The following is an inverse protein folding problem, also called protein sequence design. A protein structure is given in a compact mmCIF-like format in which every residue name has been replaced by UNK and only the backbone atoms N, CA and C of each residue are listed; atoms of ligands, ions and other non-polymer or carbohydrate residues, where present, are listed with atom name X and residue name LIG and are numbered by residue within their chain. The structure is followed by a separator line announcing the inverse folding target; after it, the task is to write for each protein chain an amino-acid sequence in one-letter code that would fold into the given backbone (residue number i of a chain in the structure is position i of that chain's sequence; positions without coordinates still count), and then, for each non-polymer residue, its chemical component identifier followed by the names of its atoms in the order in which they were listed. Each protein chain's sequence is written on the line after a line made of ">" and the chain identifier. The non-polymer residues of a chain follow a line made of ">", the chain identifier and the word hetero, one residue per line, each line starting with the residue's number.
data_IF_937367249711
#
_entry.id   IF_937367249711
#
_cell.length_a   1.000
_cell.length_b   1.000
_cell.length_c   1.000
_cell.angle_alpha   90.00
_cell.angle_beta   90.00
_cell.angle_gamma   90.00
#
_symmetry.space_group_name_H-M   'P 1'
#
loop_
_entity.id
_entity.type
_entity.pdbx_description
1 polymer ?
#
# COMPACT_ATOMS: atom_id res chain seq x y z
N UNK A 1 31.27 -24.53 -12.15
CA UNK A 1 30.58 -23.33 -11.65
C UNK A 1 29.80 -23.65 -11.00
N UNK A 2 29.46 -22.42 -9.95
CA UNK A 2 27.82 -22.35 -9.20
C UNK A 2 27.41 -21.41 -10.20
N UNK A 3 26.26 -21.86 -10.54
CA UNK A 3 25.08 -20.99 -10.84
C UNK A 3 24.96 -19.44 -10.31
N UNK A 4 25.15 -18.55 -11.25
CA UNK A 4 24.74 -17.29 -10.78
C UNK A 4 23.16 -16.24 -11.09
N UNK A 5 22.82 -15.38 -9.78
CA UNK A 5 21.35 -15.52 -9.73
C UNK A 5 21.46 -13.86 -9.68
N UNK A 6 21.17 -13.02 -10.33
CA UNK A 6 21.00 -11.30 -10.35
C UNK A 6 19.46 -10.95 -9.75
N UNK A 7 19.95 -10.21 -8.74
CA UNK A 7 18.48 -10.03 -7.86
C UNK A 7 18.64 -7.98 -7.81
N UNK A 8 17.34 -7.76 -8.94
CA UNK A 8 17.64 -5.98 -9.13
C UNK A 8 16.65 -5.54 -8.14
N UNK A 9 16.58 -5.18 -7.19
CA UNK A 9 16.73 -4.19 -5.83
C UNK A 9 16.65 -4.94 -4.58
N UNK A 10 17.49 -4.43 -3.73
CA UNK A 10 17.37 -4.90 -2.16
C UNK A 10 16.00 -4.56 -1.38
N UNK A 11 15.12 -4.22 -1.93
CA UNK A 11 13.76 -3.75 -1.26
C UNK A 11 13.35 -5.29 -0.13
N UNK A 12 12.24 -5.14 0.05
CA UNK A 12 11.79 -6.49 1.03
C UNK A 12 11.46 -8.36 0.38
N UNK A 13 10.69 -7.54 -1.43
CA UNK A 13 10.88 -8.88 -1.47
C UNK A 13 12.08 -9.45 -2.56
N UNK A 14 12.86 -8.77 -2.79
CA UNK A 14 14.26 -9.13 -3.48
C UNK A 14 15.16 -9.48 -2.04
N UNK A 15 14.94 -8.90 -1.04
CA UNK A 15 15.84 -9.63 0.56
C UNK A 15 15.18 -10.91 0.18
N UNK A 16 14.45 -11.07 0.13
CA UNK A 16 13.24 -11.77 0.95
C UNK A 16 13.74 -13.58 -0.16
N UNK A 17 14.08 -12.69 -1.78
CA UNK A 17 14.54 -13.79 -2.84
C UNK A 17 15.93 -14.29 -2.50
N UNK A 18 16.79 -12.76 -2.07
CA UNK A 18 18.21 -13.36 -1.86
C UNK A 18 18.00 -14.75 -0.80
N UNK A 19 17.23 -14.29 0.26
CA UNK A 19 17.18 -15.60 1.77
C UNK A 19 17.02 -16.68 1.09
N UNK A 20 16.12 -16.91 0.15
CA UNK A 20 15.36 -18.22 0.01
C UNK A 20 16.51 -18.85 -1.22
N UNK A 21 17.46 -18.26 -2.00
CA UNK A 21 18.31 -18.77 -2.54
C UNK A 21 20.13 -18.89 -1.99
N UNK A 22 20.07 -18.48 -1.02
CA UNK A 22 21.17 -18.23 -0.01
C UNK A 22 21.49 -19.62 0.50
N UNK A 23 20.18 -20.53 0.54
CA UNK A 23 20.12 -21.73 1.35
C UNK A 23 20.83 -23.15 0.10
N UNK A 24 20.56 -22.68 -1.25
CA UNK A 24 21.44 -23.54 -2.38
C UNK A 24 22.69 -23.13 -2.95
N UNK A 25 23.68 -23.44 -3.15
CA UNK A 25 25.43 -23.53 -3.70
C UNK A 25 24.99 -22.40 -5.10
N UNK A 26 24.83 -21.72 -4.95
CA UNK A 26 25.05 -20.16 -5.94
C UNK A 26 25.30 -18.78 -5.22
N UNK A 27 25.92 -18.17 -6.46
CA UNK A 27 26.71 -17.46 -6.42
C UNK A 27 25.46 -16.01 -6.80
N UNK A 28 25.27 -15.37 -5.46
CA UNK A 28 23.87 -14.74 -5.63
C UNK A 28 24.42 -12.83 -5.36
N UNK A 29 24.04 -12.14 -6.57
CA UNK A 29 24.64 -10.56 -6.56
C UNK A 29 23.24 -10.07 -6.17
N UNK A 30 22.98 -9.16 -5.81
CA UNK A 30 21.84 -8.08 -5.04
C UNK A 30 22.44 -6.39 -5.73
N UNK A 31 21.81 -6.46 -7.17
CA UNK A 31 21.72 -4.87 -7.00
C UNK A 31 20.54 -3.80 -6.65
N UNK A 32 21.31 -2.77 -6.02
CA UNK A 32 20.82 -1.30 -5.49
C UNK A 32 21.00 -0.23 -5.79
N UNK A 33 20.17 0.33 -6.57
CA UNK A 33 20.69 1.88 -7.11
C UNK A 33 20.59 2.64 -6.07
N UNK A 34 20.56 2.91 -4.82
CA UNK A 34 20.22 3.53 -3.80
C UNK A 34 21.72 3.43 -2.91
N UNK A 35 21.92 4.21 -1.94
CA UNK A 35 23.38 3.80 -1.00
C UNK A 35 23.11 2.62 0.06
N UNK A 36 21.82 2.30 0.08
CA UNK A 36 21.75 1.19 1.16
C UNK A 36 20.35 0.52 0.62
N UNK A 37 19.83 -0.89 1.70
CA UNK A 37 19.14 -1.47 0.63
C UNK A 37 17.46 -1.18 1.95
N UNK A 38 16.48 -1.28 1.40
CA UNK A 38 15.50 -1.21 2.05
C UNK A 38 14.69 0.40 1.96
N UNK A 39 14.88 0.97 1.51
CA UNK A 39 14.95 2.56 1.96
C UNK A 39 13.43 2.79 2.11
N UNK A 40 12.43 2.27 1.41
CA UNK A 40 11.23 2.72 1.43
C UNK A 40 10.67 1.87 3.04
N UNK A 41 10.85 0.65 3.13
CA UNK A 41 11.19 -0.39 4.35
C UNK A 41 11.03 0.72 5.27
N UNK A 42 12.02 1.21 5.61
CA UNK A 42 13.02 1.85 6.77
C UNK A 42 12.04 3.34 6.57
N UNK A 43 11.91 4.04 5.94
CA UNK A 43 10.39 4.68 5.83
C UNK A 43 9.08 4.72 6.27
N UNK A 44 8.56 3.12 6.09
CA UNK A 44 7.15 2.74 6.54
C UNK A 44 7.45 2.68 7.98
N UNK A 45 8.73 2.29 8.50
CA UNK A 45 9.09 1.75 10.18
C UNK A 45 9.06 3.08 10.69
N UNK A 46 9.00 4.24 10.18
CA UNK A 46 9.62 5.80 11.21
C UNK A 46 8.18 6.06 12.09
N UNK A 47 7.07 5.59 11.93
CA UNK A 47 6.16 5.95 13.20
C UNK A 47 5.92 4.11 13.71
N UNK A 48 6.47 3.16 13.95
CA UNK A 48 5.90 2.07 13.82
C UNK A 48 5.76 0.90 13.00
N UNK A 49 6.93 0.04 12.68
CA UNK A 49 6.81 -1.32 11.55
C UNK A 49 5.70 -2.39 11.76
N UNK A 50 4.49 -1.68 10.28
CA UNK A 50 3.65 -3.04 10.96
C UNK A 50 4.07 -4.42 9.80
N UNK A 51 4.53 -5.08 10.28
CA UNK A 51 4.53 -6.22 9.34
C UNK A 51 3.48 -7.24 8.71
N UNK A 52 2.39 -7.21 9.64
CA UNK A 52 1.75 -8.58 8.74
C UNK A 52 0.37 -8.02 9.99
N UNK A 53 -0.75 -9.02 9.95
CA UNK A 53 -1.94 -8.71 10.33
C UNK A 53 -2.50 -10.13 10.92
N UNK A 54 -2.54 -10.31 12.26
CA UNK A 54 -3.24 -11.28 12.74
C UNK A 54 -4.48 -11.80 12.89
N UNK A 55 -5.56 -11.43 11.61
CA UNK A 55 -6.42 -12.19 11.51
C UNK A 55 -6.27 -13.47 10.61
N UNK A 56 -7.37 -14.26 10.65
CA UNK A 56 -6.85 -15.40 10.15
C UNK A 56 -6.79 -15.87 8.47
N UNK A 57 -6.30 -16.25 8.15
CA UNK A 57 -5.24 -16.03 7.12
C UNK A 57 -6.63 -15.65 5.84
N UNK A 58 -7.56 -16.73 5.33
CA UNK A 58 -8.79 -16.76 4.69
C UNK A 58 -9.49 -14.84 4.79
N UNK A 59 -9.38 -14.90 5.83
CA UNK A 59 -10.03 -13.21 5.70
C UNK A 59 -9.03 -12.04 5.33
N UNK A 60 -7.25 -12.65 5.25
CA UNK A 60 -6.58 -11.71 5.24
C UNK A 60 -6.12 -12.00 3.85
N UNK A 61 -6.21 -12.98 3.10
CA UNK A 61 -6.23 -12.97 1.41
C UNK A 61 -7.35 -12.24 0.72
N UNK A 62 -8.05 -12.15 1.50
CA UNK A 62 -9.55 -11.43 0.90
C UNK A 62 -9.31 -9.79 0.97
N UNK A 63 -8.15 -9.02 1.43
CA UNK A 63 -7.61 -7.86 1.14
C UNK A 63 -6.97 -7.53 0.02
N UNK A 64 -6.51 -8.38 -0.52
CA UNK A 64 -5.81 -8.36 -2.12
C UNK A 64 -6.69 -8.19 -3.17
N UNK A 65 -6.61 -7.11 -4.00
CA UNK A 65 -7.76 -7.20 -5.31
C UNK A 65 -7.84 -8.52 -6.29
N UNK A 66 -6.11 -9.34 -6.49
CA UNK A 66 -5.87 -10.02 -6.68
C UNK A 66 -6.15 -11.44 -5.87
N UNK A 67 -7.37 -11.56 -5.74
CA UNK A 67 -7.42 -12.85 -4.52
C UNK A 67 -6.36 -14.11 -4.43
N UNK A 68 -7.41 -14.83 -5.83
CA UNK A 68 -6.77 -15.97 -6.65
C UNK A 68 -5.43 -16.36 -6.38
N UNK A 69 -4.92 -15.12 -7.48
CA UNK A 69 -3.41 -15.39 -7.34
C UNK A 69 -2.25 -15.15 -6.65
N UNK A 70 -2.56 -14.12 -5.43
CA UNK A 70 -1.63 -14.46 -4.32
C UNK A 70 -1.90 -15.15 -3.28
N UNK A 71 -3.45 -15.87 -3.44
CA UNK A 71 -3.51 -16.78 -1.80
C UNK A 71 -2.46 -18.15 -1.92
N UNK A 72 -1.88 -18.71 -2.84
CA UNK A 72 -0.99 -19.82 -2.49
C UNK A 72 -0.22 -19.51 -1.50
N UNK A 73 0.49 -18.61 -1.62
CA UNK A 73 1.43 -17.76 -1.74
C UNK A 73 1.38 -17.12 0.26
N UNK A 74 0.74 -16.68 -0.33
CA UNK A 74 -0.04 -15.95 1.33
C UNK A 74 -0.57 -17.15 2.03
N UNK A 75 -0.97 -18.19 1.85
CA UNK A 75 -1.18 -19.21 2.77
C UNK A 75 -0.18 -19.72 3.26
N UNK A 76 0.77 -19.86 2.63
CA UNK A 76 1.90 -20.81 3.07
C UNK A 76 3.66 -19.75 3.44
N UNK A 77 2.95 -18.54 3.59
CA UNK A 77 4.07 -17.23 4.34
C UNK A 77 3.37 -16.76 5.06
N UNK A 78 2.35 -17.04 5.81
CA UNK A 78 1.25 -15.75 6.33
C UNK A 78 1.97 -15.00 7.30
N UNK A 79 0.53 -15.01 7.95
CA UNK A 79 1.06 -13.96 9.93
C UNK A 79 1.95 -14.35 10.97
N UNK A 80 1.66 -16.16 10.96
CA UNK A 80 2.50 -16.68 11.96
C UNK A 80 3.52 -17.06 11.18
N UNK A 81 4.30 -17.52 9.83
CA UNK A 81 4.81 -17.43 9.14
C UNK A 81 6.22 -16.00 9.50
N UNK A 82 5.71 -15.14 9.50
CA UNK A 82 6.08 -13.45 9.10
C UNK A 82 6.53 -13.65 11.02
N UNK A 83 5.85 -13.73 11.99
CA UNK A 83 6.29 -14.12 13.26
C UNK A 83 7.63 -14.90 13.86
N UNK A 84 7.52 -16.04 13.25
CA UNK A 84 8.49 -17.39 13.29
C UNK A 84 9.93 -16.40 12.46
N UNK A 85 9.66 -16.35 11.25
CA UNK A 85 10.89 -15.98 10.39
C UNK A 85 11.62 -14.26 11.17
N UNK A 86 10.85 -13.55 11.84
CA UNK A 86 11.46 -11.85 12.92
C UNK A 86 12.08 -13.10 14.02
N UNK A 87 11.23 -14.18 14.92
CA UNK A 87 11.88 -14.60 15.87
C UNK A 87 13.35 -15.21 15.72
N UNK A 88 13.12 -15.95 14.51
CA UNK A 88 14.53 -16.97 13.99
C UNK A 88 15.56 -15.63 12.97
N UNK A 89 15.43 -14.10 13.48
CA UNK A 89 16.65 -13.25 13.38
C UNK A 89 16.63 -12.62 14.44
N UNK A 90 16.13 -13.26 15.79
CA UNK A 90 16.08 -12.83 17.37
C UNK A 90 15.52 -11.28 17.86
N UNK A 91 14.23 -11.08 16.59
CA UNK A 91 13.46 -10.06 16.99
C UNK A 91 12.17 -10.45 17.24
N UNK A 92 11.62 -10.45 18.59
CA UNK A 92 10.67 -10.42 19.16
C UNK A 92 9.43 -9.59 18.37
N UNK A 93 8.12 -10.32 18.24
CA UNK A 93 7.11 -9.24 17.42
C UNK A 93 5.49 -9.60 18.70
N UNK A 94 4.91 -8.72 18.51
CA UNK A 94 3.57 -8.83 19.32
C UNK A 94 2.20 -8.22 18.79
N UNK A 95 1.02 -9.19 18.79
CA UNK A 95 0.04 -8.61 18.34
C UNK A 95 -0.99 -6.87 18.83
N UNK A 96 -1.07 -5.86 18.01
CA UNK A 96 -1.91 -4.71 18.69
C UNK A 96 -3.12 -5.18 19.05
N UNK A 97 -3.62 -4.25 19.70
CA UNK A 97 -5.29 -4.21 19.51
C UNK A 97 -5.89 -4.16 18.33
N UNK A 98 -5.18 -4.20 17.43
CA UNK A 98 -6.12 -3.96 15.92
C UNK A 98 -5.78 -5.15 14.64
N UNK A 99 -4.98 -6.11 15.81
CA UNK A 99 -4.71 -7.18 14.74
C UNK A 99 -3.41 -6.77 14.26
N UNK A 100 -3.03 -5.97 14.37
CA UNK A 100 -1.20 -5.59 13.59
C UNK A 100 -0.32 -6.60 14.59
N UNK A 101 0.68 -6.67 13.17
CA UNK A 101 1.68 -7.62 14.11
C UNK A 101 2.80 -6.75 14.06
N UNK A 102 3.94 -6.46 15.07
CA UNK A 102 4.89 -5.25 15.09
C UNK A 102 6.22 -5.81 15.68
N UNK A 103 7.18 -5.80 15.21
CA UNK A 103 8.47 -5.80 16.49
C UNK A 103 7.93 -4.95 17.49
N UNK A 104 8.45 -5.88 19.19
CA UNK A 104 8.28 -4.93 20.05
C UNK A 104 9.38 -3.81 19.90
N UNK A 105 9.80 -3.66 19.23
CA UNK A 105 10.96 -1.96 19.21
C UNK A 105 10.12 -1.18 18.04
N UNK A 106 9.13 -1.54 17.77
CA UNK A 106 7.78 -0.82 16.54
C UNK A 106 9.18 0.00 15.73
N UNK A 107 10.14 -0.60 15.23
CA UNK A 107 11.29 0.05 13.95
C UNK A 107 11.86 -1.04 13.25
N UNK A 108 11.71 -0.50 12.26
CA UNK A 108 12.47 -1.55 10.90
C UNK A 108 14.28 -1.81 11.10
N UNK A 109 14.81 -0.93 11.33
CA UNK A 109 16.22 -0.70 11.70
C UNK A 109 16.75 -1.13 12.06
N UNK A 110 16.27 -2.55 13.29
CA UNK A 110 16.91 -3.43 13.79
C UNK A 110 16.51 -4.78 13.41
N UNK A 111 15.47 -4.97 12.69
CA UNK A 111 15.10 -6.17 11.72
C UNK A 111 15.64 -6.25 10.71
N UNK A 112 16.07 -5.16 9.96
CA UNK A 112 16.76 -5.05 8.83
C UNK A 112 17.86 -5.16 8.75
N UNK A 113 18.49 -4.69 9.76
CA UNK A 113 20.15 -5.06 10.31
C UNK A 113 20.67 -6.43 10.37
N UNK A 114 19.33 -7.09 11.17
CA UNK A 114 19.79 -8.57 12.06
C UNK A 114 19.92 -9.50 10.50
N UNK A 115 18.64 -9.08 9.76
CA UNK A 115 18.44 -9.58 8.16
C UNK A 115 19.53 -9.44 7.29
N UNK A 116 20.04 -8.16 6.71
CA UNK A 116 21.67 -7.99 5.80
C UNK A 116 22.79 -9.14 6.56
N UNK A 117 22.74 -8.83 7.99
CA UNK A 117 23.78 -9.64 8.54
C UNK A 117 23.42 -11.14 8.40
N UNK A 118 22.85 -11.66 8.22
CA UNK A 118 22.11 -12.93 7.99
C UNK A 118 22.41 -13.46 6.43
N UNK A 119 21.87 -12.70 5.68
CA UNK A 119 22.10 -13.06 4.26
C UNK A 119 23.71 -12.52 3.96
N UNK A 120 24.36 -11.37 4.59
CA UNK A 120 26.19 -11.35 4.41
C UNK A 120 26.85 -12.54 5.09
N UNK A 121 26.38 -13.10 6.02
CA UNK A 121 27.22 -14.03 6.41
C UNK A 121 26.52 -15.43 5.35
N UNK A 122 25.63 -15.64 4.72
CA UNK A 122 24.99 -16.73 3.73
C UNK A 122 25.79 -16.30 2.89
N UNK A 123 26.56 -15.38 2.16
CA UNK A 123 27.70 -15.21 1.12
C UNK A 123 26.88 -14.68 -0.20
N UNK A 124 25.11 -13.66 0.36
CA UNK A 124 24.89 -12.84 -1.01
C UNK A 124 25.86 -11.48 -0.52
N UNK A 125 26.09 -11.17 -2.29
CA UNK A 125 26.56 -9.75 -2.55
C UNK A 125 26.13 -8.98 -2.58
N UNK A 126 26.41 -7.47 -1.73
CA UNK A 126 25.04 -6.46 -1.71
C UNK A 126 26.36 -5.35 -3.05
N UNK A 127 25.99 -5.01 -3.96
CA UNK A 127 26.14 -4.40 -5.00
C UNK A 127 25.16 -2.48 -4.84
N UNK A 128 25.50 -1.66 -4.02
CA UNK A 128 24.88 -0.52 -3.59
C UNK A 128 25.32 0.13 -4.45
N UNK A 129 24.71 1.22 -4.72
CA UNK A 129 24.82 2.32 -5.80
C UNK A 129 25.04 1.86 -7.45
N UNK A 130 24.51 0.57 -7.77
CA UNK A 130 24.60 0.09 -8.89
C UNK A 130 22.94 0.06 -9.30
N UNK A 131 23.07 0.43 -10.39
CA UNK A 131 21.88 0.50 -11.27
C UNK A 131 21.78 -0.09 -12.36
N UNK A 132 20.86 -0.74 -12.48
CA UNK A 132 20.15 -1.75 -13.68
C UNK A 132 19.63 -0.87 -14.50
N UNK A 133 19.87 -0.32 -15.56
CA UNK A 133 20.18 0.51 -17.05
C UNK A 133 19.26 -0.53 -17.97
N UNK A 134 19.78 -1.53 -17.86
CA UNK A 134 19.16 -2.39 -19.47
C UNK A 134 18.98 -3.64 -19.10
N UNK A 135 18.05 -4.30 -19.50
CA UNK A 135 17.69 -6.26 -19.66
C UNK A 135 17.69 -6.54 -20.87
N UNK A 136 18.79 -7.29 -21.49
CA UNK A 136 18.20 -8.24 -22.90
C UNK A 136 18.60 -9.65 -22.42
N UNK A 137 17.76 -10.42 -23.13
CA UNK A 137 17.46 -11.54 -22.36
C UNK A 137 18.20 -12.16 -21.07
N UNK A 138 19.14 -12.77 -21.01
CA UNK A 138 20.07 -12.65 -19.26
C UNK A 138 20.91 -12.15 -19.48
N UNK A 139 20.99 -10.80 -19.43
CA UNK A 139 22.26 -9.96 -19.53
C UNK A 139 22.11 -8.50 -19.37
N UNK A 140 22.53 -8.14 -17.96
CA UNK A 140 22.02 -7.18 -17.59
C UNK A 140 22.63 -6.05 -17.54
N UNK A 141 22.61 -4.50 -18.42
CA UNK A 141 23.37 -3.46 -17.78
C UNK A 141 23.03 -2.82 -16.75
N UNK A 142 24.37 -2.96 -15.79
CA UNK A 142 24.80 -2.22 -14.70
C UNK A 142 25.14 -0.84 -15.05
N UNK A 143 24.87 0.28 -14.30
CA UNK A 143 25.69 1.39 -13.97
C UNK A 143 26.28 2.03 -12.56
N UNK A 144 27.03 1.91 -12.33
CA UNK A 144 27.76 2.90 -11.26
C UNK A 144 28.29 4.51 -11.46
N UNK A 145 28.90 5.07 -9.95
CA UNK A 145 29.22 6.38 -10.29
C UNK A 145 30.28 5.88 -10.96
N UNK A 146 31.11 5.08 -11.62
CA UNK A 146 32.64 4.78 -12.66
C UNK A 146 32.28 4.73 -13.86
N UNK A 147 31.52 3.74 -14.01
CA UNK A 147 31.41 2.55 -15.24
C UNK A 147 29.94 2.10 -15.33
N UNK A 148 29.80 1.74 -16.91
CA UNK A 148 28.95 1.09 -16.97
C UNK A 148 29.72 0.10 -17.82
N UNK A 149 28.59 -1.39 -17.68
CA UNK A 149 29.31 -3.12 -17.96
C UNK A 149 27.95 -3.31 -18.47
N UNK A 150 28.26 -5.03 -18.59
CA UNK A 150 26.96 -5.65 -19.13
C UNK A 150 27.93 -6.94 -18.91
N UNK A 151 26.57 -8.03 -18.15
CA UNK A 151 27.10 -9.21 -17.29
C UNK A 151 25.82 -9.57 -17.43
N UNK A 152 26.06 -10.98 -17.35
CA UNK A 152 25.71 -12.22 -17.89
C UNK A 152 25.05 -13.21 -16.22
N UNK A 153 23.78 -13.71 -16.31
CA UNK A 153 23.31 -14.35 -15.30
C UNK A 153 22.51 -15.78 -15.94
N UNK A 154 22.68 -16.86 -15.06
CA UNK A 154 21.81 -18.26 -15.49
C UNK A 154 20.10 -17.74 -15.18
N UNK A 155 19.87 -17.05 -13.78
CA UNK A 155 18.68 -16.40 -13.91
C UNK A 155 18.74 -15.22 -13.24
N UNK A 156 17.69 -14.24 -13.46
CA UNK A 156 17.11 -13.07 -12.93
C UNK A 156 16.09 -12.29 -12.28
N UNK A 157 15.80 -12.14 -10.76
CA UNK A 157 14.86 -11.49 -10.34
C UNK A 157 14.69 -10.12 -10.09
N UNK A 158 13.62 -9.62 -10.88
CA UNK A 158 13.15 -8.19 -10.63
C UNK A 158 12.36 -8.06 -9.47
N UNK A 159 12.96 -7.11 -8.63
CA UNK A 159 11.86 -7.03 -7.27
C UNK A 159 12.80 -5.48 -7.34
N UNK A 160 12.31 -4.66 -8.53
CA UNK A 160 12.16 -3.17 -8.61
C UNK A 160 11.58 -2.01 -7.77
N UNK A 161 9.99 -2.75 -7.20
CA UNK A 161 9.05 -2.47 -6.81
C UNK A 161 8.02 -1.42 -7.71
N UNK A 162 7.55 -0.70 -7.55
CA UNK A 162 6.05 0.26 -8.31
C UNK A 162 6.74 1.85 -8.36
N UNK A 163 6.66 2.63 -8.60
CA UNK A 163 6.33 4.04 -9.01
C UNK A 163 6.33 4.80 -7.52
N UNK A 164 5.91 4.61 -6.43
CA UNK A 164 5.61 5.76 -5.27
C UNK A 164 6.79 5.43 -4.63
N UNK A 165 7.30 6.92 -4.05
CA UNK A 165 8.88 7.53 -3.21
C UNK A 165 9.81 6.64 -4.00
N UNK A 166 9.87 7.53 -5.39
CA UNK A 166 10.96 7.56 -6.37
C UNK A 166 12.14 7.49 -5.79
N UNK A 167 12.31 8.81 -4.86
CA UNK A 167 13.54 9.37 -3.96
C UNK A 167 14.48 7.76 -3.34
N UNK A 168 13.21 6.82 -2.75
CA UNK A 168 13.99 5.96 -1.76
C UNK A 168 14.38 4.70 -2.91
N UNK A 169 13.77 4.72 -5.05
CA UNK A 169 14.62 3.88 -5.58
C UNK A 169 13.18 2.96 -5.59
N UNK A 170 11.62 3.53 -5.74
CA UNK A 170 10.72 2.98 -6.28
C UNK A 170 10.66 3.74 -7.46
N UNK A 171 11.14 3.96 -8.26
CA UNK A 171 10.94 4.68 -9.93
C UNK A 171 10.55 4.16 -10.89
N UNK A 172 10.43 2.87 -11.66
CA UNK A 172 9.41 2.54 -12.27
C UNK A 172 10.30 2.49 -13.78
N UNK A 173 11.98 2.63 -13.74
CA UNK A 173 12.48 2.84 -14.63
C UNK A 173 12.92 1.59 -15.56
N UNK A 174 12.32 0.97 -14.91
CA UNK A 174 12.61 -0.90 -15.14
C UNK A 174 11.21 -1.18 -16.13
N UNK A 175 10.45 -0.36 -16.22
CA UNK A 175 8.82 -0.40 -17.41
C UNK A 175 9.19 -0.56 -18.71
N UNK A 176 10.54 -0.29 -19.62
CA UNK A 176 10.93 -0.33 -20.48
C UNK A 176 11.77 -1.30 -20.90
N UNK A 177 11.73 -2.46 -20.18
CA UNK A 177 12.20 -3.56 -20.19
C UNK A 177 11.17 -4.73 -20.73
N UNK A 178 9.91 -4.06 -20.18
CA UNK A 178 8.67 -5.40 -20.88
C UNK A 178 8.66 -4.52 -21.58
N UNK A 179 7.24 -5.21 -22.43
CA UNK A 179 6.45 -4.77 -23.75
C UNK A 179 5.17 -4.27 -22.42
N UNK A 180 4.65 -3.09 -23.26
CA UNK A 180 3.63 -2.47 -22.88
C UNK A 180 2.52 -3.12 -22.24
N UNK A 181 2.00 -3.88 -23.12
CA UNK A 181 0.89 -4.94 -23.08
C UNK A 181 1.13 -6.00 -21.79
N UNK A 182 2.29 -6.08 -21.12
CA UNK A 182 3.14 -6.96 -20.18
C UNK A 182 2.01 -6.07 -18.80
N UNK A 183 2.75 -4.71 -18.64
CA UNK A 183 2.23 -4.06 -17.58
C UNK A 183 0.64 -3.55 -17.50
N UNK A 184 0.21 -3.42 -16.15
CA UNK A 184 -0.98 -2.98 -16.24
C UNK A 184 -0.59 -1.01 -15.75
N UNK A 185 -0.79 -0.36 -15.70
CA UNK A 185 -0.54 1.18 -15.71
C UNK A 185 -0.83 1.81 -14.50
N UNK A 186 0.45 1.59 -14.08
CA UNK A 186 0.63 2.11 -11.90
C UNK A 186 -0.83 3.27 -11.90
N UNK A 187 -1.25 3.49 -10.91
CA UNK A 187 -2.34 3.65 -9.98
C UNK A 187 -2.03 4.32 -8.57
N UNK A 188 -2.35 5.22 -8.28
CA UNK A 188 -2.32 5.97 -6.72
C UNK A 188 -2.81 4.50 -5.87
N UNK A 189 -1.95 4.16 -4.75
CA UNK A 189 -3.08 3.22 -3.92
C UNK A 189 -2.67 3.70 -2.43
N UNK A 190 -3.76 3.53 -1.58
CA UNK A 190 -3.47 4.16 -0.28
C UNK A 190 -2.74 5.32 -0.35
N UNK A 191 -3.48 6.14 -0.71
CA UNK A 191 -3.34 7.53 -1.16
C UNK A 191 -4.44 8.66 -0.28
N UNK A 192 -4.12 10.25 -0.23
CA UNK A 192 -5.03 10.85 0.02
C UNK A 192 -6.18 11.19 -0.82
N UNK A 193 -7.02 11.58 -0.86
CA UNK A 193 -7.66 12.18 -1.82
C UNK A 193 -7.98 14.04 -2.29
N UNK A 194 -8.23 14.61 -3.04
CA UNK A 194 -8.29 15.72 -3.41
C UNK A 194 -9.62 16.33 -3.41
N UNK A 195 -9.79 17.58 -2.53
CA UNK A 195 -10.69 18.10 -2.78
C UNK A 195 -10.16 19.61 -2.07
N UNK A 196 -10.90 20.26 -3.12
CA UNK A 196 -10.64 22.26 -2.80
C UNK A 196 -11.22 22.56 -1.74
N UNK A 197 -10.69 23.40 -1.00
CA UNK A 197 -11.46 23.75 0.54
C UNK A 197 -11.56 25.39 0.10
N UNK A 198 -12.33 25.73 0.72
CA UNK A 198 -12.41 27.90 1.33
C UNK A 198 -11.40 27.93 2.40
N UNK A 199 -11.34 29.24 2.55
CA UNK A 199 -10.68 29.75 3.34
C UNK A 199 -11.12 29.00 5.26
N UNK A 200 -12.72 28.67 4.87
CA UNK A 200 -13.03 28.97 6.23
C UNK A 200 -12.71 27.24 6.92
N UNK A 201 -12.41 26.37 6.06
CA UNK A 201 -11.62 25.13 6.24
C UNK A 201 -10.28 24.78 6.83
N UNK A 202 -9.86 26.08 6.91
CA UNK A 202 -8.40 25.99 7.45
C UNK A 202 -8.08 25.90 8.66
N UNK A 203 -9.09 26.07 9.79
CA UNK A 203 -9.01 25.59 11.31
C UNK A 203 -9.06 23.77 11.20
N UNK A 204 -9.68 23.34 10.21
CA UNK A 204 -9.97 21.79 10.64
C UNK A 204 -8.98 21.25 9.95
N UNK A 205 -7.50 21.57 9.46
CA UNK A 205 -6.45 20.68 8.71
C UNK A 205 -5.98 20.24 9.63
N UNK A 206 -5.48 18.70 9.40
CA UNK A 206 -4.89 17.95 10.49
C UNK A 206 -6.34 17.77 11.40
N UNK A 207 -7.13 17.88 11.85
CA UNK A 207 -8.21 17.47 12.94
C UNK A 207 -8.59 15.91 12.14
N UNK A 208 -9.63 15.02 12.89
CA UNK A 208 -9.87 13.95 12.70
C UNK A 208 -11.62 14.30 12.43
N UNK A 209 -12.43 13.59 11.67
CA UNK A 209 -13.65 13.55 11.69
C UNK A 209 -13.61 12.04 12.26
N UNK A 210 -14.16 12.61 13.63
CA UNK A 210 -14.55 10.93 14.50
C UNK A 210 -15.51 10.12 14.13
N UNK A 211 -15.41 8.94 14.24
CA UNK A 211 -16.39 7.62 14.16
C UNK A 211 -17.28 8.11 13.23
N UNK A 212 -17.14 8.27 11.95
CA UNK A 212 -17.75 8.43 10.78
C UNK A 212 -18.03 7.13 9.98
N UNK A 213 -19.43 6.91 9.19
CA UNK A 213 -18.93 5.76 7.96
C UNK A 213 -18.87 6.32 7.09
N UNK A 214 -17.97 5.75 5.83
CA UNK A 214 -17.91 6.57 4.88
C UNK A 214 -17.98 5.28 3.45
N UNK A 215 -18.57 5.80 2.76
CA UNK A 215 -18.46 4.74 1.73
C UNK A 215 -18.70 5.36 0.30
N UNK A 216 -18.24 4.41 -1.44
CA UNK A 216 -18.31 5.15 -2.45
C UNK A 216 -19.81 4.29 -2.84
N UNK A 217 -19.81 3.24 -2.62
CA UNK A 217 -21.02 2.43 -3.07
C UNK A 217 -21.78 1.80 -1.37
N UNK A 218 -23.23 2.08 -1.51
CA UNK A 218 -23.91 2.26 -0.04
C UNK A 218 -23.54 0.72 0.85
N UNK A 219 -23.30 -0.58 -0.33
CA UNK A 219 -23.03 -1.81 0.54
C UNK A 219 -22.29 -1.74 0.81
N UNK A 220 -20.99 -1.16 0.62
CA UNK A 220 -19.54 -1.12 1.45
C UNK A 220 -18.85 -0.39 2.75
N UNK A 221 -20.12 0.13 3.31
CA UNK A 221 -19.19 1.07 4.09
C UNK A 221 -17.98 0.73 5.09
N UNK A 222 -17.17 1.41 5.13
CA UNK A 222 -16.18 1.42 6.17
C UNK A 222 -16.11 2.70 7.23
N UNK A 223 -16.16 1.92 8.65
CA UNK A 223 -16.04 2.65 9.81
C UNK A 223 -14.69 3.53 10.61
N UNK A 224 -14.47 4.49 10.90
CA UNK A 224 -13.19 4.88 11.50
C UNK A 224 -13.27 6.54 11.51
N UNK A 225 -11.72 6.95 11.77
CA UNK A 225 -11.64 8.13 11.40
C UNK A 225 -11.08 8.92 10.46
N UNK A 226 -11.56 9.84 10.09
CA UNK A 226 -11.30 10.79 8.48
C UNK A 226 -10.58 11.40 9.28
N UNK A 227 -9.21 12.11 8.24
CA UNK A 227 -8.00 13.13 9.02
C UNK A 227 -8.74 14.02 7.50
N UNK A 228 -9.02 15.43 8.39
CA UNK A 228 -8.92 16.49 6.75
C UNK A 228 -7.38 17.25 6.58
N UNK A 229 -7.29 17.69 5.35
CA UNK A 229 -5.80 18.12 5.64
C UNK A 229 -6.04 19.36 4.33
N UNK A 230 -5.06 19.75 4.49
CA UNK A 230 -5.31 21.35 3.38
C UNK A 230 -5.17 20.38 1.66
N UNK A 231 -5.26 19.28 1.04
CA UNK A 231 -5.22 19.06 0.12
C UNK A 231 -6.69 18.09 0.08
N UNK A 232 -7.48 18.22 0.89
CA UNK A 232 -8.92 17.12 1.09
C UNK A 232 -8.57 16.12 2.47
N UNK A 233 -8.65 15.02 2.03
CA UNK A 233 -9.01 13.47 3.57
C UNK A 233 -7.95 12.64 3.09
N UNK A 234 -7.28 12.05 4.06
CA UNK A 234 -6.62 11.32 4.12
C UNK A 234 -7.23 10.33 5.28
N UNK A 235 -6.57 9.08 5.56
CA UNK A 235 -6.75 8.08 6.31
C UNK A 235 -6.65 6.43 6.40
N UNK A 236 -6.68 5.60 7.08
CA UNK A 236 -7.35 4.21 6.98
C UNK A 236 -8.44 4.06 6.04
N UNK A 237 -9.39 4.82 6.41
CA UNK A 237 -10.94 4.62 5.81
C UNK A 237 -10.62 5.19 4.62
N UNK A 238 -10.30 6.31 4.01
CA UNK A 238 -10.40 6.89 2.63
C UNK A 238 -9.05 5.85 1.94
N UNK A 239 -8.00 5.09 2.61
CA UNK A 239 -7.21 3.89 1.95
C UNK A 239 -8.20 2.91 1.50
N UNK A 240 -8.59 2.36 2.14
CA UNK A 240 -9.19 1.26 2.09
C UNK A 240 -10.66 1.45 1.00
N UNK A 241 -11.10 2.83 0.63
CA UNK A 241 -12.07 3.10 -0.42
C UNK A 241 -11.26 3.17 -2.00
N UNK A 242 -9.93 3.52 -1.93
CA UNK A 242 -9.18 3.52 -3.14
C UNK A 242 -9.61 2.65 -4.27
N UNK A 243 -9.84 1.53 -3.97
CA UNK A 243 -10.32 0.52 -5.14
C UNK A 243 -11.61 1.32 -5.74
N UNK A 244 -12.87 1.01 -4.80
CA UNK A 244 -13.66 1.74 -5.58
C UNK A 244 -13.48 3.46 -5.84
N UNK A 245 -13.04 4.23 -5.65
CA UNK A 245 -12.48 5.65 -5.75
C UNK A 245 -11.91 5.30 -7.42
N UNK A 246 -10.85 4.46 -7.54
CA UNK A 246 -10.46 4.20 -8.68
C UNK A 246 -11.36 4.19 -9.93
N UNK A 247 -11.73 3.09 -9.58
CA UNK A 247 -12.81 2.34 -10.14
C UNK A 247 -14.26 3.33 -11.16
N UNK A 248 -14.59 4.71 -10.32
CA UNK A 248 -15.30 5.10 -10.75
C UNK A 248 -14.75 5.96 -11.74
N UNK A 249 -13.23 6.95 -11.48
CA UNK A 249 -12.08 7.40 -12.34
C UNK A 249 -12.08 6.50 -13.77
N UNK A 250 -11.90 5.09 -13.59
CA UNK A 250 -11.71 3.93 -14.68
C UNK A 250 -13.25 3.87 -15.98
N UNK A 251 -14.26 4.31 -14.52
CA UNK A 251 -15.78 4.27 -15.95
C UNK A 251 -16.24 5.93 -15.80
N UNK A 252 -15.61 6.34 -15.36
CA UNK A 252 -15.45 8.33 -15.84
C UNK A 252 -16.57 8.82 -15.26
N UNK A 253 -17.06 8.56 -14.04
CA UNK A 253 -17.70 8.89 -13.08
C UNK A 253 -17.46 10.03 -12.51
N UNK A 254 -18.35 11.03 -11.84
CA UNK A 254 -17.97 11.76 -11.08
C UNK A 254 -17.71 11.15 -9.69
N UNK A 255 -16.73 11.82 -9.02
CA UNK A 255 -15.61 10.42 -8.11
C UNK A 255 -16.09 11.88 -7.01
N UNK A 256 -16.84 10.48 -5.96
CA UNK A 256 -17.82 11.13 -5.00
C UNK A 256 -17.32 10.14 -4.12
N UNK A 257 -17.62 10.85 -2.72
CA UNK A 257 -17.07 9.98 -1.26
C UNK A 257 -18.65 10.71 -0.65
N UNK A 258 -19.11 9.12 -0.18
CA UNK A 258 -20.42 9.33 1.17
C UNK A 258 -20.06 9.84 2.05
N UNK A 259 -20.21 10.15 3.47
CA UNK A 259 -20.08 10.13 4.75
C UNK A 259 -21.67 10.55 5.72
N UNK A 260 -21.92 9.15 7.10
CA UNK A 260 -22.15 9.27 7.62
C UNK A 260 -21.92 9.68 8.83
N UNK A 261 -22.17 11.21 9.24
CA UNK A 261 -21.81 11.59 10.11
C UNK A 261 -21.54 11.09 11.84
N UNK A 262 -22.90 10.58 11.89
CA UNK A 262 -23.47 10.55 13.18
C UNK A 262 -24.40 8.83 13.01
N UNK A 263 -23.19 7.72 13.08
CA UNK A 263 -23.86 6.70 12.29
C UNK A 263 -24.40 5.83 13.43
N UNK A 264 -24.36 6.04 14.73
CA UNK A 264 -25.03 5.88 16.22
C UNK A 264 -26.57 5.90 15.99
N UNK A 265 -27.11 7.20 15.33
CA UNK A 265 -28.43 7.71 15.27
C UNK A 265 -29.00 7.08 14.23
N UNK A 266 -30.44 6.59 14.16
CA UNK A 266 -31.72 7.04 12.94
C UNK A 266 -31.28 8.46 12.56
N UNK A 267 -31.62 8.21 11.35
CA UNK A 267 -32.18 8.82 10.56
C UNK A 267 -33.71 9.63 11.34
N UNK A 268 -34.40 9.05 11.98
CA UNK A 268 -35.59 9.91 12.70
C UNK A 268 -35.11 10.07 14.38
N UNK A 269 -34.15 9.57 14.62
CA UNK A 269 -33.79 10.02 15.91
C UNK A 269 -33.41 11.53 15.93
N UNK A 270 -32.39 11.50 14.42
CA UNK A 270 -31.56 12.61 14.07
C UNK A 270 -32.67 13.72 13.88
N UNK A 271 -33.61 13.43 12.95
CA UNK A 271 -34.43 14.55 12.78
C UNK A 271 -35.27 14.88 13.75
N UNK A 272 -35.68 14.11 14.48
CA UNK A 272 -36.24 15.05 16.32
C UNK A 272 -35.52 15.91 16.94
N UNK A 273 -33.95 15.57 17.03
CA UNK A 273 -32.84 16.22 17.81
C UNK A 273 -32.74 17.13 16.57
N UNK A 274 -32.66 17.44 15.63
CA UNK A 274 -32.46 18.70 14.82
C UNK A 274 -34.13 19.69 14.62
N UNK A 275 -35.15 19.13 15.38
CA UNK A 275 -36.67 20.43 15.36
C UNK A 275 -36.33 20.87 16.84
N UNK A 276 -35.66 21.98 16.26
CA UNK A 276 -35.40 23.20 17.51
C UNK A 276 -36.53 24.15 18.01
N UNK A 277 -36.34 24.85 18.99
CA UNK A 277 -36.88 25.72 19.17
C UNK A 277 -36.61 27.23 18.39
N UNK A 278 -37.84 27.92 18.22
CA UNK A 278 -37.09 29.23 16.89
C UNK A 278 -35.98 30.24 17.30
N UNK A 279 -35.40 30.10 19.20
CA UNK A 279 -35.24 30.69 19.79
C UNK A 279 -33.42 30.48 19.94
N UNK A 280 -33.51 28.75 19.44
CA UNK A 280 -32.15 28.32 19.54
C UNK A 280 -31.40 28.28 18.81
N UNK A 281 -29.84 29.02 17.86
CA UNK A 281 -28.92 29.30 16.59
C UNK A 281 -28.69 27.81 16.71
N UNK A 282 -28.46 27.22 15.10
CA UNK A 282 -28.35 26.61 14.41
C UNK A 282 -26.69 25.66 14.47
N UNK A 283 -25.91 26.29 14.93
CA UNK A 283 -24.76 25.87 16.12
C UNK A 283 -25.32 24.73 16.97
N UNK A 284 -25.67 25.23 18.17
CA UNK A 284 -26.08 25.18 19.35
C UNK A 284 -27.46 23.72 19.06
N UNK A 285 -28.17 23.95 17.91
CA UNK A 285 -29.02 22.76 17.83
C UNK A 285 -27.74 21.66 17.41
N UNK A 286 -26.77 21.49 16.31
CA UNK A 286 -26.24 20.99 15.67
C UNK A 286 -25.39 20.08 16.90
N UNK A 287 -24.61 21.10 17.55
CA UNK A 287 -24.18 20.21 18.48
C UNK A 287 -24.70 19.39 19.92
N UNK A 288 -26.13 19.85 19.53
CA UNK A 288 -26.79 19.20 20.74
C UNK A 288 -27.47 17.76 20.01
N UNK A 289 -27.06 17.71 19.09
CA UNK A 289 -27.95 16.28 18.19
C UNK A 289 -26.36 15.59 18.50
N UNK A 290 -25.13 15.88 18.69
CA UNK A 290 -23.92 14.96 18.15
C UNK A 290 -23.23 15.51 17.37
N UNK A 291 -22.74 16.81 16.62
CA UNK A 291 -21.73 17.00 15.79
C UNK A 291 -20.89 17.91 16.63
N UNK A 292 -19.89 17.90 16.40
CA UNK A 292 -18.07 18.34 17.11
C UNK A 292 -18.53 19.93 15.61
N UNK A 293 -17.20 20.55 16.03
CA UNK A 293 -16.72 21.75 15.28
C UNK A 293 -16.47 21.47 14.16
N UNK A 294 -15.83 19.84 14.08
CA UNK A 294 -14.82 19.69 12.73
C UNK A 294 -15.97 19.56 11.79
N UNK A 295 -16.96 18.70 11.85
CA UNK A 295 -18.18 17.97 11.64
C UNK A 295 -18.92 19.01 11.18
N UNK A 296 -19.19 20.20 11.69
CA UNK A 296 -20.25 21.48 11.98
C UNK A 296 -19.80 21.96 10.60
N UNK A 297 -18.14 22.91 10.62
CA UNK A 297 -17.93 23.08 9.62
C UNK A 297 -17.65 22.30 8.29
N UNK A 298 -17.18 20.98 8.32
CA UNK A 298 -17.68 19.91 7.19
C UNK A 298 -19.02 20.45 6.44
N UNK A 299 -20.45 20.12 6.90
CA UNK A 299 -21.67 20.37 6.69
C UNK A 299 -21.54 21.97 6.11
N UNK A 300 -21.14 22.51 6.83
CA UNK A 300 -21.08 24.49 6.28
C UNK A 300 -20.13 24.62 5.04
N UNK A 301 -19.55 23.27 4.54
CA UNK A 301 -18.65 23.65 3.20
C UNK A 301 -19.33 23.29 2.42
N UNK A 302 -19.76 21.73 2.56
CA UNK A 302 -20.88 21.32 1.65
C UNK A 302 -22.30 21.66 1.34
N UNK A 303 -22.53 22.01 2.32
CA UNK A 303 -24.26 21.68 2.28
C UNK A 303 -25.03 23.55 2.23
N UNK A 304 -25.79 23.37 1.22
CA UNK A 304 -26.28 24.66 0.70
C UNK A 304 -27.37 25.32 1.72
N UNK A 305 -26.69 26.72 2.06
CA UNK A 305 -27.31 27.41 3.27
C UNK A 305 -29.08 27.46 3.84
N UNK A 306 -29.39 27.38 2.81
CA UNK A 306 -30.80 27.79 2.61
C UNK A 306 -31.54 25.89 3.25
N UNK A 307 -30.37 24.76 3.07
CA UNK A 307 -31.13 23.92 3.82
C UNK A 307 -30.75 23.09 5.37
N UNK A 308 -30.07 24.23 5.76
CA UNK A 308 -29.45 24.56 7.01
C UNK A 308 -30.44 24.41 8.05
N UNK A 309 -31.55 25.47 7.74
CA UNK A 309 -32.83 25.86 8.65
C UNK A 309 -33.91 24.38 8.83
N UNK A 310 -33.94 23.54 7.78
CA UNK A 310 -34.66 22.42 7.80
C UNK A 310 -34.33 20.97 8.20
N UNK A 311 -35.09 20.58 9.51
CA UNK A 311 -34.07 19.62 10.21
C UNK A 311 -34.44 18.24 9.63
N UNK A 312 -35.38 17.90 8.80
CA UNK A 312 -35.61 16.95 7.87
C UNK A 312 -34.49 16.70 6.76
N UNK A 313 -34.29 17.75 5.74
CA UNK A 313 -33.22 17.87 5.06
C UNK A 313 -31.66 17.28 5.75
N UNK A 314 -31.41 18.33 6.61
CA UNK A 314 -30.41 18.25 7.60
C UNK A 314 -29.57 17.04 7.94
N UNK A 315 -30.85 16.56 8.51
CA UNK A 315 -31.05 14.71 8.89
C UNK A 315 -30.00 13.78 7.78
N UNK A 316 -30.81 14.26 6.89
CA UNK A 316 -30.45 13.14 5.62
C UNK A 316 -29.18 13.86 4.78
N UNK A 317 -28.74 14.78 5.03
CA UNK A 317 -26.97 15.33 4.95
C UNK A 317 -26.35 15.22 5.91
N UNK A 318 -26.58 15.16 6.92
CA UNK A 318 -25.63 14.82 7.88
C UNK A 318 -25.59 13.13 8.11
N UNK A 319 -26.48 12.39 7.73
CA UNK A 319 -26.64 10.61 7.53
C UNK A 319 -26.18 10.01 6.37
N UNK A 320 -25.97 11.31 4.98
CA UNK A 320 -25.72 10.69 3.90
C UNK A 320 -24.97 12.04 2.73
N UNK A 321 -23.73 12.50 3.78
CA UNK A 321 -23.00 13.49 3.15
C UNK A 321 -22.24 13.30 1.83
N UNK A 322 -22.92 13.74 0.91
CA UNK A 322 -21.94 13.29 -0.66
C UNK A 322 -20.60 14.80 -1.16
N UNK A 323 -19.58 14.42 -0.62
CA UNK A 323 -18.78 15.37 -1.31
C UNK A 323 -18.28 14.43 -2.69
N UNK A 324 -18.48 15.90 -3.57
CA UNK A 324 -17.26 16.02 -4.64
C UNK A 324 -15.60 15.86 -4.43
N UNK A 325 -15.04 15.15 -4.87
CA UNK A 325 -13.43 14.59 -5.09
C UNK A 325 -13.02 15.46 -6.15
N UNK A 326 -12.07 15.80 -6.37
CA UNK A 326 -10.87 16.12 -7.06
C UNK A 326 -9.94 14.63 -8.28
N UNK A 327 -9.74 13.95 -7.37
CA UNK A 327 -9.20 12.91 -7.78
C UNK A 327 -7.61 12.19 -6.76
N UNK A 328 -7.02 12.05 -6.87
CA UNK A 328 -5.70 11.16 -5.85
C UNK A 328 -4.43 12.48 -5.76
N UNK A 329 -4.10 12.04 -4.95
CA UNK A 329 -2.75 13.20 -4.51
C UNK A 329 -1.51 12.30 -5.32
N UNK A 330 -0.46 12.98 -5.51
CA UNK A 330 -0.05 12.64 -7.04
C UNK A 330 0.78 10.93 -6.56
N UNK A 331 1.21 10.17 -7.63
CA UNK A 331 1.53 8.70 -6.89
C UNK A 331 2.95 8.89 -6.45
N UNK A 332 3.63 9.55 -6.54
CA UNK A 332 4.69 9.92 -5.76
C UNK A 332 4.33 9.75 -4.37
N UNK A 333 3.81 10.39 -3.97
CA UNK A 333 3.15 10.74 -2.40
C UNK A 333 2.35 9.62 -2.28
N UNK A 334 2.11 8.38 -2.55
CA UNK A 334 1.11 7.29 -2.21
C UNK A 334 1.88 6.01 -1.47
N UNK A 335 1.50 5.68 -0.01
CA UNK A 335 2.35 4.43 0.16
C UNK A 335 2.23 3.53 -0.78
N UNK A 336 1.60 3.48 -1.42
CA UNK A 336 1.52 1.65 -2.05
C UNK A 336 1.13 2.15 -3.78
N UNK A 337 0.71 1.52 -4.53
CA UNK A 337 0.41 1.19 -6.32
C UNK A 337 -0.23 0.25 -6.48
N UNK A 338 -1.32 0.48 -7.40
CA UNK A 338 -2.04 -0.75 -7.80
C UNK A 338 -1.68 -0.53 -9.12
N UNK A 339 -1.58 -1.50 -10.29
CA UNK A 339 -0.72 -1.84 -11.45
C UNK A 339 0.20 -2.78 -11.57
N UNK A 340 1.16 -3.07 -12.58
CA UNK A 340 2.37 -3.26 -12.71
C UNK A 340 2.30 -4.48 -13.38
N UNK A 341 3.17 -5.61 -13.60
CA UNK A 341 3.27 -6.86 -14.27
C UNK A 341 1.72 -7.85 -14.41
N UNK A 342 1.75 -7.90 -15.07
CA UNK A 342 -0.05 -8.87 -15.18
C UNK A 342 0.80 -10.17 -14.82
N UNK A 343 -0.37 -10.77 -14.30
CA UNK A 343 -0.48 -12.08 -13.72
C UNK A 343 -0.45 -12.76 -15.30
N UNK A 344 -1.18 -12.41 -15.94
CA UNK A 344 -1.58 -13.32 -17.26
C UNK A 344 -0.03 -13.68 -18.33
N UNK A 345 1.28 -12.70 -18.23
CA UNK A 345 2.12 -12.90 -18.41
C UNK A 345 3.44 -13.44 -17.55
N UNK A 346 2.98 -14.21 -16.58
CA UNK A 346 3.53 -14.86 -15.66
C UNK A 346 3.56 -16.04 -15.66
N UNK A 347 4.34 -16.86 -15.60
CA UNK A 347 3.81 -18.64 -14.79
C UNK A 347 3.65 -18.85 -13.93
N UNK A 348 3.23 -19.95 -12.90
CA UNK A 348 3.10 -20.07 -11.44
C UNK A 348 3.85 -19.83 -10.37
N UNK A 349 4.96 -19.65 -11.02
CA UNK A 349 6.71 -19.23 -10.72
C UNK A 349 6.76 -18.33 -10.39
N UNK A 350 6.33 -17.00 -11.26
CA UNK A 350 6.15 -15.54 -11.34
C UNK A 350 7.66 -15.25 -12.46
N UNK A 351 7.64 -15.95 -13.31
CA UNK A 351 8.67 -16.34 -14.02
C UNK A 351 7.87 -15.61 -15.51
N UNK A 352 8.59 -15.02 -16.54
CA UNK A 352 8.22 -14.10 -17.11
C UNK A 352 8.13 -14.77 -18.50
N UNK A 353 7.02 -15.48 -19.43
CA UNK A 353 6.60 -16.35 -20.19
C UNK A 353 7.78 -15.53 -21.69
N UNK A 354 7.57 -14.18 -21.55
CA UNK A 354 8.11 -13.62 -22.79
C UNK A 354 10.29 -14.01 -22.62
N UNK A 355 10.50 -13.89 -21.19
CA UNK A 355 12.12 -14.13 -20.83
C UNK A 355 12.38 -15.32 -20.06
N UNK A 356 12.15 -16.34 -20.06
CA UNK A 356 11.96 -17.58 -19.02
C UNK A 356 13.32 -17.41 -18.03
N UNK A 357 14.43 -16.78 -18.58
CA UNK A 357 15.16 -15.98 -17.63
C UNK A 357 15.45 -15.31 -16.12
N UNK A 358 14.08 -14.73 -16.22
CA UNK A 358 13.35 -13.39 -15.82
C UNK A 358 12.40 -14.04 -14.87
N UNK A 359 12.36 -13.25 -13.55
CA UNK A 359 11.37 -13.39 -12.73
C UNK A 359 10.93 -11.92 -11.88
N UNK A 360 9.26 -12.16 -11.50
CA UNK A 360 9.01 -10.84 -11.06
C UNK A 360 8.33 -11.22 -9.65
N UNK A 361 9.01 -9.85 -8.82
CA UNK A 361 8.37 -10.44 -7.56
C UNK A 361 7.69 -8.78 -6.85
N UNK A 362 7.24 -8.65 -5.88
CA UNK A 362 7.23 -7.69 -4.74
C UNK A 362 5.96 -6.85 -5.58
N UNK A 363 6.50 -5.41 -5.12
CA UNK A 363 4.89 -4.35 -5.75
C UNK A 363 5.73 -3.69 -7.15
N UNK A 364 6.50 -4.80 -7.42
CA UNK A 364 5.89 -4.73 -9.64
C UNK A 364 5.24 -5.38 -10.35
N UNK A 365 4.29 -6.21 -9.52
CA UNK A 365 3.53 -7.04 -9.93
C UNK A 365 2.29 -6.34 -9.84
N UNK A 366 1.28 -6.62 -10.86
CA UNK A 366 -0.31 -6.00 -10.35
C UNK A 366 -1.02 -6.51 -9.61
N UNK A 367 -0.89 -6.66 -8.31
CA UNK A 367 -1.81 -6.36 -7.32
C UNK A 367 -1.96 -5.00 -6.47
N UNK A 368 -3.03 -5.32 -5.45
CA UNK A 368 -3.37 -3.64 -4.60
C UNK A 368 -3.83 -3.87 -3.38
N UNK A 369 -3.68 -4.10 -1.88
CA UNK A 369 -3.70 -3.88 -0.85
C UNK A 369 -3.81 -3.17 0.03
N UNK A 370 -4.77 -2.91 0.75
CA UNK A 370 -4.38 -1.59 1.84
C UNK A 370 -4.07 -1.69 3.07
N UNK A 371 -3.24 -0.76 3.44
CA UNK A 371 -2.66 -0.63 4.60
C UNK A 371 -3.06 -1.44 6.03
N UNK A 372 -2.10 -2.08 6.58
CA UNK A 372 -1.69 -2.71 7.45
C UNK A 372 -1.49 -4.29 7.91
N UNK A 373 -0.53 -4.20 7.07
CA UNK A 373 1.03 -5.23 7.24
C UNK A 373 0.67 -6.40 5.70
N UNK A 374 -0.39 -5.80 5.03
CA UNK A 374 -1.04 -6.69 3.82
C UNK A 374 0.64 -6.69 2.71
N UNK A 375 0.91 -5.36 2.01
CA UNK A 375 1.85 -5.37 0.89
C UNK A 375 3.23 -5.43 1.93
N UNK A 376 3.67 -5.77 2.38
CA UNK A 376 4.77 -6.46 2.99
C UNK A 376 4.84 -7.97 2.98
N UNK A 377 3.60 -8.20 3.87
CA UNK A 377 3.56 -10.06 3.77
C UNK A 377 3.73 -10.70 1.92
N UNK A 378 2.87 -9.78 0.98
CA UNK A 378 3.04 -9.92 -0.18
C UNK A 378 4.22 -9.94 -0.94
N UNK A 379 5.02 -9.12 -0.22
CA UNK A 379 6.14 -8.97 -1.05
C UNK A 379 7.05 -10.08 -0.40
N UNK A 380 7.29 -10.35 0.49
CA UNK A 380 8.06 -11.44 1.47
C UNK A 380 7.16 -13.00 0.42
N UNK A 381 6.24 -13.37 0.25
CA UNK A 381 5.45 -14.07 -0.19
C UNK A 381 5.90 -14.56 -1.56
N UNK A 382 5.49 -13.26 -2.05
CA UNK A 382 6.17 -13.36 -3.67
C UNK A 382 7.68 -13.39 -3.97
N UNK A 383 8.66 -12.95 -3.06
CA UNK A 383 10.04 -12.47 -3.09
C UNK A 383 10.28 -14.05 -3.15
N UNK A 384 10.10 -15.11 -1.90
CA UNK A 384 10.03 -16.30 -1.73
C UNK A 384 9.52 -17.25 -3.13
N UNK A 385 8.25 -16.80 -3.72
CA UNK A 385 7.97 -17.81 -4.69
C UNK A 385 8.93 -17.30 -5.36
N UNK A 386 9.29 -16.67 -6.25
CA UNK A 386 10.19 -16.19 -7.12
C UNK A 386 11.44 -16.83 -7.00
N UNK A 387 12.35 -16.76 -6.06
CA UNK A 387 13.59 -17.64 -5.16
C UNK A 387 13.12 -19.33 -5.72
N UNK A 388 11.79 -19.46 -5.34
CA UNK A 388 11.95 -21.16 -5.75
C UNK A 388 11.58 -21.27 -7.27
N UNK A 389 10.84 -20.58 -7.79
CA UNK A 389 11.05 -20.99 -9.51
C UNK A 389 12.36 -20.51 -10.00
N UNK A 390 13.09 -19.64 -9.34
CA UNK A 390 13.98 -19.78 -9.98
C UNK A 390 15.09 -21.05 -9.54
N UNK A 391 14.73 -21.62 -8.45
CA UNK A 391 15.60 -22.70 -8.60
C UNK A 391 14.83 -24.03 -9.33
N UNK A 392 13.81 -24.20 -9.24
CA UNK A 392 13.45 -24.73 -10.38
C UNK A 392 13.62 -24.67 -11.89
N UNK A 393 13.70 -23.93 -12.33
CA UNK A 393 14.11 -23.46 -13.54
C UNK A 393 16.37 -23.79 -13.85
N UNK A 394 16.43 -23.66 -12.84
CA UNK A 394 18.29 -23.57 -13.13
C UNK A 394 18.44 -25.10 -12.33
N UNK A 395 18.08 -26.27 -11.69
CA UNK A 395 17.85 -27.74 -12.15
C UNK A 395 17.35 -28.71 -13.05
#
# INVERSE_FOLDING_TARGET
>A
MPKRVAIIGAGPAGLMAAEVLSQYDYEIDVFEQKPSAARKFLMAGKTGLNISHAEPVEAFIQRYDQTQWLAPWVRQWDATWNQDWMQGLGIESYVGSSGRIFPVEMKAAPLLRAWLKRLMADGVKFHYRHRCVDLSENQLTIENQTQRFSVTYDAIILACGAVSWSQLGSDGAWQPWLSKNEIEPFQASNAGVLKTWSPFMQECFGQPLKRVNAWVRPEQQTHGDIIITHYGFESGVIYKLGRELRAQIAQQQTLQLHLDLLPDLSLEQLEKKLQGNKKQSLTNLWRKAGLDTVKINLLREIVAKNLWSDAKQMAQQIKQLCIPLEGFRPIEEAISCAGGVKQAVLSPQLQLQSNPSVFCCGEMLDWDAPTGGYLLTACFATGRAAAEGVHAFIE
#
